data_IF_062964619185
#
_entry.id   IF_062964619185
#
_cell.length_a   1.000
_cell.length_b   1.000
_cell.length_c   1.000
_cell.angle_alpha   90.00
_cell.angle_beta   90.00
_cell.angle_gamma   90.00
#
_symmetry.space_group_name_H-M   'P 1'
#
loop_
_entity.id
_entity.type
_entity.pdbx_description
1 polymer ?
#
# COMPACT_ATOMS: atom_id res chain seq x y z
N UNK A 1 6.07 11.51 17.04
CA UNK A 1 6.59 10.01 17.30
C UNK A 1 6.48 8.80 16.01
N UNK A 2 7.81 8.19 16.53
CA UNK A 2 8.34 7.71 15.06
C UNK A 2 7.52 6.11 15.21
N UNK A 3 6.93 5.95 13.92
CA UNK A 3 5.94 4.90 13.92
C UNK A 3 7.10 3.59 14.03
N UNK A 4 7.04 2.45 14.44
CA UNK A 4 8.22 1.43 14.30
C UNK A 4 7.80 0.90 13.04
N UNK A 5 9.09 0.82 12.14
CA UNK A 5 9.23 -0.18 11.28
C UNK A 5 8.69 -1.26 11.73
N UNK A 6 7.46 -1.44 11.02
CA UNK A 6 7.41 -3.39 11.05
C UNK A 6 7.25 -4.01 9.47
N UNK A 7 8.54 -4.67 9.46
CA UNK A 7 8.94 -5.46 9.18
C UNK A 7 7.31 -6.73 8.59
N UNK A 8 7.04 -7.38 7.05
CA UNK A 8 6.33 -8.07 6.61
C UNK A 8 6.43 -9.24 6.99
N UNK A 9 7.85 -9.17 6.87
CA UNK A 9 8.60 -10.85 7.34
C UNK A 9 8.12 -11.27 8.46
N UNK A 10 8.43 -10.10 9.33
CA UNK A 10 8.21 -10.48 10.71
C UNK A 10 7.30 -10.97 11.59
N UNK A 11 6.37 -10.02 10.92
CA UNK A 11 4.65 -10.54 11.23
C UNK A 11 4.51 -12.38 10.47
N UNK A 12 4.91 -12.42 9.49
CA UNK A 12 4.41 -13.70 9.00
C UNK A 12 4.92 -14.66 9.62
N UNK A 13 6.44 -14.14 10.59
CA UNK A 13 7.04 -15.62 11.33
C UNK A 13 6.22 -15.34 12.20
N UNK A 14 5.77 -14.53 13.24
CA UNK A 14 4.98 -14.91 14.28
C UNK A 14 3.44 -14.82 14.29
N UNK A 15 3.12 -15.12 13.13
CA UNK A 15 1.45 -15.38 12.55
C UNK A 15 1.22 -16.39 11.50
N UNK A 16 1.53 -17.64 11.53
CA UNK A 16 0.82 -17.96 10.30
C UNK A 16 -0.48 -18.00 9.50
N UNK A 17 -1.33 -17.40 10.47
CA UNK A 17 -2.80 -17.63 9.91
C UNK A 17 -2.74 -16.16 9.22
N UNK A 18 -1.92 -15.28 9.02
CA UNK A 18 -1.66 -14.03 8.46
C UNK A 18 -3.10 -13.01 9.21
N UNK A 19 -3.60 -12.87 9.83
CA UNK A 19 -4.67 -12.17 10.27
C UNK A 19 -3.41 -10.72 11.03
N UNK A 20 -2.33 -10.91 11.35
CA UNK A 20 -1.63 -9.90 11.52
C UNK A 20 -1.06 -8.82 10.16
N UNK A 21 -1.31 -9.31 8.56
CA UNK A 21 -1.28 -8.41 7.13
C UNK A 21 -2.45 -7.66 7.04
N UNK A 22 -3.79 -8.40 7.94
CA UNK A 22 -5.17 -7.73 7.60
C UNK A 22 -5.00 -6.29 7.58
N UNK A 23 -4.49 -5.28 8.40
CA UNK A 23 -4.09 -4.10 8.62
C UNK A 23 -3.53 -3.38 7.73
N UNK A 24 -2.42 -4.13 7.35
CA UNK A 24 -1.62 -3.30 5.98
C UNK A 24 -1.98 -3.76 5.07
N UNK A 25 -2.97 -4.63 4.59
CA UNK A 25 -4.22 -5.15 3.15
C UNK A 25 -5.58 -3.59 3.11
N UNK A 26 -5.60 -3.34 4.64
CA UNK A 26 -6.66 -2.35 4.76
C UNK A 26 -5.77 -0.67 4.30
N UNK A 27 -4.65 -0.55 4.64
CA UNK A 27 -3.94 0.71 4.73
C UNK A 27 -3.30 0.44 3.04
N UNK A 28 -3.07 -0.45 2.50
CA UNK A 28 -2.67 -0.30 0.93
C UNK A 28 -4.34 0.08 -0.17
N UNK A 29 -5.48 -0.51 0.38
CA UNK A 29 -6.83 -0.43 -0.33
C UNK A 29 -7.24 0.57 -0.09
N UNK A 30 -7.04 1.45 1.28
CA UNK A 30 -7.09 3.03 1.84
C UNK A 30 -6.48 3.83 0.72
N UNK A 31 -5.04 3.73 0.57
CA UNK A 31 -3.77 4.71 -0.16
C UNK A 31 -4.43 4.08 -1.68
N UNK A 32 -4.55 3.06 -2.15
CA UNK A 32 -5.26 2.77 -3.48
C UNK A 32 -6.04 3.87 -4.19
N UNK A 33 -7.26 3.51 -2.73
CA UNK A 33 -8.45 4.45 -3.05
C UNK A 33 -8.41 6.29 -3.28
N UNK A 34 -7.67 6.76 -2.39
CA UNK A 34 -6.89 7.79 -2.42
C UNK A 34 -6.50 8.50 -4.07
N UNK A 35 -5.62 7.84 -4.18
CA UNK A 35 -4.89 7.92 -5.33
C UNK A 35 -5.09 8.22 -6.13
N UNK A 36 -6.43 7.32 -6.28
CA UNK A 36 -7.11 7.28 -7.58
C UNK A 36 -8.29 7.96 -7.87
N UNK A 37 -8.68 8.73 -6.61
CA UNK A 37 -9.50 10.08 -6.05
C UNK A 37 -8.96 11.41 -6.26
N UNK A 38 -7.85 10.89 -6.24
CA UNK A 38 -6.88 12.32 -6.59
C UNK A 38 -6.32 12.87 -7.94
N UNK A 39 -5.92 11.07 -8.68
CA UNK A 39 -5.97 11.22 -10.22
C UNK A 39 -6.79 11.40 -10.75
N UNK A 40 -8.33 11.02 -10.19
CA UNK A 40 -9.64 11.04 -11.20
C UNK A 40 -10.15 12.46 -11.25
N UNK A 41 -9.57 13.76 -9.75
CA UNK A 41 -9.82 14.66 -10.12
C UNK A 41 -9.06 15.90 -10.85
N UNK A 42 -8.27 15.37 -11.48
CA UNK A 42 -7.26 15.68 -12.09
C UNK A 42 -6.05 16.47 -11.52
N UNK A 43 -4.73 16.04 -11.77
CA UNK A 43 -3.69 16.43 -11.14
C UNK A 43 -3.02 17.34 -12.46
N UNK A 44 -2.06 18.10 -11.77
CA UNK A 44 -1.32 18.76 -12.58
C UNK A 44 -0.19 17.57 -13.59
N UNK A 45 0.26 18.06 -14.48
CA UNK A 45 0.93 16.87 -15.28
C UNK A 45 2.35 16.28 -13.92
N UNK A 46 3.24 17.23 -13.48
CA UNK A 46 3.90 16.68 -12.69
C UNK A 46 3.70 15.92 -11.63
N UNK A 47 2.43 15.91 -11.27
CA UNK A 47 2.08 15.10 -10.02
C UNK A 47 0.83 14.11 -10.28
N UNK A 48 0.63 14.30 -11.40
CA UNK A 48 -0.02 13.15 -12.37
C UNK A 48 1.17 12.08 -11.92
N UNK A 49 2.29 12.62 -12.83
CA UNK A 49 3.64 11.38 -12.69
C UNK A 49 3.84 10.86 -11.76
N UNK A 50 3.93 11.62 -10.42
CA UNK A 50 4.21 11.15 -9.10
C UNK A 50 2.91 10.30 -8.60
N UNK A 51 1.60 10.40 -8.90
CA UNK A 51 0.53 9.54 -8.52
C UNK A 51 1.06 8.44 -9.07
N UNK A 52 1.01 8.40 -10.48
CA UNK A 52 0.98 7.13 -11.17
C UNK A 52 2.14 6.27 -10.72
N UNK A 53 3.10 6.67 -10.44
CA UNK A 53 4.17 6.74 -10.07
C UNK A 53 3.56 5.49 -8.22
N UNK A 54 3.48 6.57 -7.56
CA UNK A 54 2.71 6.01 -6.30
C UNK A 54 1.78 4.81 -6.05
N UNK A 55 0.84 4.71 -7.47
CA UNK A 55 -0.20 4.15 -7.47
C UNK A 55 0.52 2.84 -8.33
N UNK A 56 1.56 2.87 -8.64
CA UNK A 56 2.16 1.22 -9.60
C UNK A 56 2.71 0.78 -8.02
N UNK A 57 3.36 1.77 -7.14
CA UNK A 57 4.21 1.07 -5.83
C UNK A 57 2.81 0.25 -4.81
N UNK A 58 1.98 0.73 -4.76
CA UNK A 58 0.68 0.11 -4.03
C UNK A 58 0.30 -1.33 -5.09
N UNK A 59 0.06 -1.25 -6.09
CA UNK A 59 -0.27 -2.36 -7.13
C UNK A 59 0.56 -3.43 -6.78
N UNK A 60 2.30 -3.33 -6.68
CA UNK A 60 3.07 -4.15 -6.32
C UNK A 60 3.09 -4.49 -5.09
N UNK A 61 3.00 -3.83 -4.03
CA UNK A 61 2.36 -4.12 -2.77
C UNK A 61 1.68 -4.96 -2.39
N UNK A 62 0.63 -4.78 -3.12
CA UNK A 62 -0.56 -5.54 -2.96
C UNK A 62 -0.24 -6.83 -3.78
N UNK A 63 0.39 -6.67 -4.78
CA UNK A 63 0.71 -8.00 -5.42
C UNK A 63 1.69 -9.37 -4.52
N UNK A 64 2.55 -8.05 -4.12
CA UNK A 64 3.27 -9.10 -3.04
C UNK A 64 2.93 -9.86 -2.10
N UNK A 65 1.80 -8.75 -1.06
CA UNK A 65 0.90 -9.42 -0.49
C UNK A 65 0.18 -10.46 -0.03
N UNK A 66 -0.56 -10.34 -1.65
CA UNK A 66 -0.78 -11.87 -2.41
C UNK A 66 -0.18 -13.17 -3.01
N UNK A 67 0.97 -12.94 -2.47
CA UNK A 67 1.72 -14.20 -3.11
C UNK A 67 2.34 -14.58 -1.58
N UNK A 68 2.52 -14.03 -0.50
CA UNK A 68 2.84 -14.48 0.75
C UNK A 68 1.67 -14.90 1.93
#
# INVERSE_FOLDING_TARGET
MSNPFISVLDLMDNDPSGVSLKPIQDELLTMNTRIRKQMDAGLEPANMVKAQAVYSAIQAAQSILQKI
#
